data_IF_365077726099
#
_entry.id   IF_365077726099
#
_cell.length_a   1.000
_cell.length_b   1.000
_cell.length_c   1.000
_cell.angle_alpha   90.00
_cell.angle_beta   90.00
_cell.angle_gamma   90.00
#
_symmetry.space_group_name_H-M   'P 1'
#
loop_
_entity.id
_entity.type
_entity.pdbx_description
1 polymer ?
#
# COMPACT_ATOMS: atom_id res chain seq x y z
N UNK A 1 12.01 22.96 2.42
CA UNK A 1 11.52 22.06 3.41
C UNK A 1 11.76 22.30 5.04
N UNK A 2 10.85 21.30 5.64
CA UNK A 2 11.03 21.63 7.15
C UNK A 2 12.47 20.62 7.44
N UNK A 3 12.49 20.91 8.23
CA UNK A 3 14.00 19.68 8.99
C UNK A 3 13.20 18.59 9.40
N UNK A 4 13.40 17.43 8.67
CA UNK A 4 13.23 16.19 9.39
C UNK A 4 14.11 15.77 10.98
N UNK A 5 13.83 15.81 11.82
CA UNK A 5 14.57 15.11 12.79
C UNK A 5 14.40 13.98 13.10
N UNK A 6 15.80 13.34 13.53
CA UNK A 6 15.59 11.96 14.34
C UNK A 6 16.14 11.91 15.77
N UNK A 7 15.43 11.09 16.38
CA UNK A 7 15.92 10.36 17.64
C UNK A 7 16.08 8.83 17.91
N UNK A 8 16.68 8.25 19.05
CA UNK A 8 16.43 6.82 19.36
C UNK A 8 16.25 6.75 20.48
N UNK A 9 15.56 6.24 20.88
CA UNK A 9 15.24 6.10 22.73
C UNK A 9 16.07 4.83 23.31
N UNK A 10 16.58 4.84 24.29
CA UNK A 10 17.61 4.02 24.92
C UNK A 10 16.78 2.27 24.61
N UNK A 11 15.66 1.95 24.65
CA UNK A 11 15.31 0.82 24.38
C UNK A 11 14.76 0.72 22.41
N UNK A 12 15.62 1.19 21.81
CA UNK A 12 15.42 1.21 20.56
C UNK A 12 14.52 1.97 19.60
N UNK A 13 13.30 2.31 20.01
CA UNK A 13 12.34 3.11 19.34
C UNK A 13 13.16 4.47 18.43
N UNK A 14 13.07 4.22 17.30
CA UNK A 14 13.16 4.94 16.63
C UNK A 14 12.10 6.05 16.61
N UNK A 15 12.67 7.64 16.38
CA UNK A 15 11.47 8.34 16.50
C UNK A 15 11.52 9.90 15.69
N UNK A 16 10.92 9.52 13.91
CA UNK A 16 11.44 10.53 13.15
C UNK A 16 10.06 11.22 12.85
N UNK A 17 10.40 12.92 12.82
CA UNK A 17 9.41 13.71 12.68
C UNK A 17 9.52 15.23 12.51
N UNK A 18 8.83 15.38 11.36
CA UNK A 18 8.79 16.87 10.59
C UNK A 18 8.14 18.14 11.36
N UNK A 19 8.48 18.74 11.73
CA UNK A 19 7.98 19.88 12.41
C UNK A 19 7.06 21.00 11.07
N UNK A 20 5.92 21.32 11.74
CA UNK A 20 5.02 21.78 10.64
C UNK A 20 4.60 23.14 11.54
N UNK A 21 4.92 24.36 11.83
CA UNK A 21 4.37 25.14 12.93
C UNK A 21 3.38 25.80 12.31
N UNK A 22 2.98 26.34 11.07
CA UNK A 22 1.58 27.34 10.95
C UNK A 22 0.37 26.11 10.50
N UNK A 23 0.24 24.76 10.56
CA UNK A 23 -0.84 23.54 10.86
C UNK A 23 -1.25 24.06 11.93
N UNK A 24 -2.61 23.25 11.89
CA UNK A 24 -3.46 23.31 13.29
C UNK A 24 -3.15 21.53 13.74
N UNK A 25 -2.84 20.94 13.21
CA UNK A 25 -2.92 19.15 13.54
C UNK A 25 -1.49 18.75 13.83
N UNK A 26 -1.40 17.43 14.27
CA UNK A 26 -0.63 16.76 14.04
C UNK A 26 -1.34 15.30 13.74
N UNK A 27 -0.71 14.81 12.99
CA UNK A 27 -0.26 13.51 12.58
C UNK A 27 0.44 13.09 13.46
N UNK A 28 0.73 10.83 13.83
CA UNK A 28 1.42 10.64 14.54
C UNK A 28 1.14 9.10 14.35
N UNK A 29 2.09 8.44 13.65
CA UNK A 29 2.17 6.94 13.59
C UNK A 29 3.06 6.27 13.99
N UNK A 30 2.54 4.53 14.68
CA UNK A 30 3.52 3.86 14.69
C UNK A 30 3.59 2.84 13.73
N UNK A 31 4.59 2.59 13.13
CA UNK A 31 4.87 2.06 11.85
C UNK A 31 6.25 0.83 12.94
N UNK A 32 5.47 -0.59 12.16
CA UNK A 32 6.02 -1.92 12.68
C UNK A 32 6.37 -2.33 11.22
N UNK A 33 7.37 -2.93 11.49
CA UNK A 33 8.35 -3.72 10.22
C UNK A 33 7.45 -5.32 10.32
N UNK A 34 6.56 -5.62 10.30
CA UNK A 34 5.59 -6.58 10.33
C UNK A 34 4.79 -6.38 8.97
N UNK A 35 4.29 -7.34 7.78
CA UNK A 35 3.17 -7.41 7.24
C UNK A 35 2.79 -8.89 7.00
N UNK A 36 2.10 -8.74 5.65
CA UNK A 36 1.83 -10.28 5.44
C UNK A 36 2.57 -11.25 4.73
N UNK A 37 3.39 -10.70 4.43
CA UNK A 37 4.90 -11.81 4.17
C UNK A 37 5.45 -12.18 5.08
N UNK A 38 5.59 -11.74 6.14
CA UNK A 38 5.99 -12.43 7.63
C UNK A 38 5.24 -13.72 8.23
N UNK A 39 3.88 -13.79 7.77
CA UNK A 39 3.16 -15.05 7.91
C UNK A 39 4.32 -16.15 7.45
N UNK A 40 3.77 -17.36 8.36
CA UNK A 40 3.60 -18.52 7.79
C UNK A 40 2.04 -19.34 7.19
N UNK A 41 1.92 -20.39 7.11
CA UNK A 41 1.15 -21.00 6.56
C UNK A 41 0.39 -21.35 7.31
N UNK A 42 0.54 -21.38 8.63
CA UNK A 42 -0.27 -21.57 10.21
C UNK A 42 -1.04 -20.73 10.99
N UNK A 43 -0.27 -19.61 10.31
CA UNK A 43 -0.88 -17.93 10.27
C UNK A 43 -1.04 -17.02 9.71
N UNK A 44 -1.81 -17.20 8.60
CA UNK A 44 -2.03 -16.45 7.34
C UNK A 44 -3.58 -15.78 7.73
N UNK A 45 -3.25 -14.27 7.40
CA UNK A 45 -4.09 -13.23 7.81
C UNK A 45 -3.93 -12.43 9.60
N UNK A 46 -2.66 -12.91 10.09
CA UNK A 46 -2.97 -13.20 11.74
C UNK A 46 -2.15 -11.43 11.57
N UNK A 47 -1.41 -10.53 11.17
CA UNK A 47 -0.56 -9.79 10.81
C UNK A 47 -1.96 -8.57 10.66
N UNK A 48 -2.81 -8.61 9.73
CA UNK A 48 -4.29 -7.76 9.58
C UNK A 48 -5.17 -8.64 11.19
N UNK A 49 -5.50 -9.66 11.46
CA UNK A 49 -6.58 -9.76 12.45
C UNK A 49 -5.76 -9.06 13.78
N UNK A 50 -4.77 -8.76 14.12
CA UNK A 50 -3.90 -8.15 15.23
C UNK A 50 -4.36 -6.96 14.85
N UNK A 51 -4.53 -5.85 13.92
CA UNK A 51 -4.78 -4.75 13.31
C UNK A 51 -5.65 -4.51 14.07
N UNK A 52 -7.10 -5.40 13.81
CA UNK A 52 -8.24 -5.17 14.23
C UNK A 52 -8.30 -5.43 15.81
N UNK A 53 -7.88 -6.41 16.32
CA UNK A 53 -7.82 -6.92 17.60
C UNK A 53 -7.07 -5.40 18.37
N UNK A 54 -6.37 -4.95 18.06
CA UNK A 54 -5.44 -3.71 18.97
C UNK A 54 -6.77 -2.43 19.23
N UNK A 55 -7.70 -2.30 18.27
CA UNK A 55 -8.58 -1.95 18.78
C UNK A 55 -10.18 -2.29 19.68
N UNK A 56 -9.74 -3.46 20.07
CA UNK A 56 -10.96 -4.59 20.87
C UNK A 56 -10.99 -4.02 22.45
N UNK A 57 -9.55 -3.82 22.65
CA UNK A 57 -9.29 -3.15 24.10
C UNK A 57 -8.02 -3.45 24.90
N UNK A 58 -8.09 -2.93 25.62
CA UNK A 58 -6.79 -2.94 26.46
C UNK A 58 -7.25 -3.36 28.01
N UNK A 59 -5.81 -3.31 28.80
CA UNK A 59 -6.31 -2.96 30.07
C UNK A 59 -6.87 -1.99 30.78
N UNK A 60 -6.94 -1.16 30.07
CA UNK A 60 -7.33 -0.09 30.77
C UNK A 60 -8.30 1.03 29.84
N UNK A 61 -9.04 0.53 28.80
CA UNK A 61 -9.40 1.04 27.42
C UNK A 61 -10.43 -0.14 26.61
N UNK A 62 -11.98 -0.21 27.19
CA UNK A 62 -12.24 -0.95 26.23
C UNK A 62 -12.46 0.19 24.79
N UNK A 63 -12.87 -0.79 23.69
CA UNK A 63 -13.37 -0.76 22.45
C UNK A 63 -13.57 0.78 22.03
N UNK A 64 -15.24 0.53 22.88
CA UNK A 64 -15.60 2.25 22.99
C UNK A 64 -14.74 3.46 23.30
N UNK A 65 -13.92 3.03 24.43
CA UNK A 65 -13.00 4.12 25.06
C UNK A 65 -11.89 4.60 24.58
N UNK A 66 -11.43 3.56 23.38
CA UNK A 66 -10.34 3.58 22.71
C UNK A 66 -10.85 5.00 21.45
N UNK A 67 -12.17 4.43 20.89
CA UNK A 67 -12.71 5.15 19.99
C UNK A 67 -13.24 6.96 20.39
N UNK A 68 -13.87 6.77 21.47
CA UNK A 68 -13.95 7.96 22.28
C UNK A 68 -13.16 8.74 22.59
N UNK A 69 -11.58 8.07 23.17
CA UNK A 69 -10.72 9.32 23.27
C UNK A 69 -10.00 10.13 22.43
N UNK A 70 -10.33 9.83 21.48
CA UNK A 70 -9.85 10.30 20.08
C UNK A 70 -11.21 11.07 19.61
N UNK A 71 -12.46 10.36 19.34
CA UNK A 71 -13.43 11.59 18.70
C UNK A 71 -13.65 12.62 19.56
N UNK A 72 -13.78 12.57 20.79
CA UNK A 72 -14.00 13.26 21.94
C UNK A 72 -13.25 14.73 20.94
N UNK A 73 -11.79 14.81 20.75
CA UNK A 73 -10.89 15.75 20.45
C UNK A 73 -11.16 16.25 18.67
N UNK A 74 -12.09 15.67 18.05
CA UNK A 74 -12.05 15.56 16.61
C UNK A 74 -11.32 14.82 15.92
N UNK A 75 -10.29 14.62 16.42
CA UNK A 75 -9.15 13.41 15.93
C UNK A 75 -9.72 12.49 15.22
N UNK A 76 -8.71 11.67 14.77
CA UNK A 76 -9.03 10.73 13.44
C UNK A 76 -8.21 9.56 14.21
N UNK A 77 -8.09 8.21 14.21
CA UNK A 77 -7.24 7.19 14.56
C UNK A 77 -7.90 6.17 13.41
N UNK A 78 -6.68 5.22 12.89
CA UNK A 78 -7.08 4.43 11.66
C UNK A 78 -5.86 3.80 11.74
N UNK A 79 -5.62 2.37 11.06
CA UNK A 79 -4.63 1.59 10.94
C UNK A 79 -4.53 0.43 9.42
N UNK A 80 -3.57 0.75 9.00
CA UNK A 80 -3.39 -0.68 7.92
C UNK A 80 -2.13 -1.46 8.08
N UNK A 81 -2.52 -2.34 7.51
CA UNK A 81 -1.86 -3.37 7.11
C UNK A 81 -1.24 -3.92 5.76
N UNK A 82 -0.20 -3.76 5.36
CA UNK A 82 0.50 -4.35 3.93
C UNK A 82 1.27 -5.77 3.58
N UNK A 83 1.50 -5.65 2.81
CA UNK A 83 2.42 -7.06 2.56
C UNK A 83 3.86 -6.81 3.59
N UNK A 84 4.21 -5.61 3.60
CA UNK A 84 5.78 -5.73 4.16
C UNK A 84 5.47 -5.07 5.82
N UNK A 85 4.70 -4.16 6.07
CA UNK A 85 4.07 -3.59 7.25
C UNK A 85 3.30 -2.88 7.61
N UNK A 86 2.82 -3.02 9.07
CA UNK A 86 1.65 -1.96 9.40
C UNK A 86 1.95 -0.94 10.08
N UNK A 87 0.79 -0.17 10.01
CA UNK A 87 0.69 0.98 10.70
C UNK A 87 -0.23 1.33 11.78
N UNK A 88 -0.24 2.00 12.75
CA UNK A 88 -1.45 2.28 13.30
C UNK A 88 -1.22 4.15 13.88
N UNK A 89 -1.81 5.29 13.25
CA UNK A 89 -2.19 6.72 13.31
C UNK A 89 -3.05 6.98 13.56
N UNK A 90 -2.59 8.52 14.43
CA UNK A 90 -4.00 9.28 14.72
C UNK A 90 -3.47 10.42 14.07
N UNK A 91 -4.91 11.49 13.89
CA UNK A 91 -4.39 12.89 13.50
C UNK A 91 -5.26 13.85 14.46
N UNK A 92 -5.29 14.41 14.84
CA UNK A 92 -5.31 15.33 16.31
C UNK A 92 -5.05 16.89 16.30
N UNK A 93 -6.32 17.55 16.71
CA UNK A 93 -5.75 19.01 16.83
C UNK A 93 -4.19 18.97 17.46
N UNK A 94 -3.37 20.55 17.40
CA UNK A 94 -1.71 19.96 17.87
C UNK A 94 -1.81 19.89 19.55
N UNK A 95 -3.21 20.56 20.15
CA UNK A 95 -3.12 20.60 21.53
C UNK A 95 -3.78 19.33 22.56
N UNK A 96 -3.97 18.10 21.77
CA UNK A 96 -4.62 17.22 22.02
C UNK A 96 -3.72 15.65 21.69
N UNK A 97 -2.47 16.14 21.22
CA UNK A 97 -1.82 14.90 20.76
C UNK A 97 -1.23 14.01 21.63
N UNK A 98 -1.22 14.36 23.19
CA UNK A 98 -1.11 13.78 24.22
C UNK A 98 -2.08 12.86 23.98
N UNK A 99 -2.93 12.72 24.13
CA UNK A 99 -4.18 11.79 23.99
C UNK A 99 -3.98 10.84 22.96
N UNK A 100 -3.54 11.11 21.98
CA UNK A 100 -3.57 10.24 20.65
C UNK A 100 -2.13 8.71 21.14
N UNK A 101 -1.16 9.89 21.73
CA UNK A 101 0.24 9.15 21.82
C UNK A 101 -0.45 7.71 23.05
N UNK A 102 -0.83 8.68 23.82
CA UNK A 102 -1.14 7.92 25.20
C UNK A 102 -2.35 6.16 24.84
N UNK A 103 -3.01 6.92 23.89
CA UNK A 103 -3.92 5.57 23.07
C UNK A 103 -2.89 4.59 22.06
N UNK A 104 -2.18 4.84 21.66
CA UNK A 104 -1.34 4.70 20.59
C UNK A 104 -0.29 3.55 21.03
N UNK A 105 -0.04 4.19 22.65
CA UNK A 105 1.14 3.18 23.09
C UNK A 105 0.13 2.44 24.55
N UNK A 106 -0.74 2.60 24.52
CA UNK A 106 -1.66 1.72 25.35
C UNK A 106 -2.34 0.13 24.41
N UNK A 107 -2.77 0.26 23.50
CA UNK A 107 -3.00 -0.71 22.14
C UNK A 107 -1.95 -1.37 21.99
N UNK A 108 -0.49 -0.58 21.69
CA UNK A 108 0.50 -1.56 21.29
C UNK A 108 1.58 -2.36 22.64
N UNK A 109 0.85 -2.31 23.96
CA UNK A 109 1.59 -2.72 24.96
C UNK A 109 0.55 -3.54 25.98
N UNK A 110 -0.73 -3.25 25.98
CA UNK A 110 -1.73 -3.47 27.26
C UNK A 110 -3.18 -4.16 26.53
N UNK A 111 -2.97 -4.48 25.41
CA UNK A 111 -4.02 -5.46 24.18
C UNK A 111 -4.31 -6.68 25.19
N UNK A 112 -5.76 -6.76 25.28
CA UNK A 112 -5.69 -8.15 25.80
C UNK A 112 -6.00 -9.68 25.65
N UNK A 113 -6.04 -9.03 24.03
CA UNK A 113 -6.90 -10.01 23.04
C UNK A 113 -7.84 -11.05 23.82
N UNK A 114 -9.39 -10.29 23.77
CA UNK A 114 -10.07 -11.37 24.70
C UNK A 114 -10.98 -12.42 23.54
N UNK A 115 -11.29 -13.49 24.38
CA UNK A 115 -11.58 -14.40 23.22
C UNK A 115 -12.84 -14.08 22.64
N UNK A 116 -13.74 -13.50 23.66
CA UNK A 116 -15.25 -13.53 22.79
C UNK A 116 -14.83 -12.40 21.60
N UNK A 117 -14.30 -11.25 21.92
CA UNK A 117 -14.12 -10.05 20.90
C UNK A 117 -13.20 -11.23 19.48
N UNK A 118 -12.13 -11.80 20.09
CA UNK A 118 -11.67 -12.52 18.69
C UNK A 118 -12.87 -13.42 17.74
N UNK A 119 -13.43 -13.96 18.53
CA UNK A 119 -14.64 -15.00 17.85
C UNK A 119 -15.67 -14.18 16.95
N UNK A 120 -16.01 -12.91 17.61
CA UNK A 120 -16.77 -11.85 17.00
C UNK A 120 -15.85 -10.86 15.75
N UNK A 121 -14.32 -10.83 15.71
CA UNK A 121 -13.94 -9.92 14.77
C UNK A 121 -13.78 -11.36 13.85
N UNK A 122 -13.33 -12.92 14.02
CA UNK A 122 -13.25 -13.47 13.08
C UNK A 122 -14.89 -13.15 11.96
N UNK A 123 -15.92 -12.99 12.54
CA UNK A 123 -16.89 -12.95 11.57
C UNK A 123 -17.11 -12.13 10.76
N UNK A 124 -16.08 -10.21 11.32
CA UNK A 124 -16.18 -9.08 10.76
C UNK A 124 -15.07 -9.20 9.54
N UNK A 125 -13.78 -9.73 9.96
CA UNK A 125 -12.81 -10.27 8.82
C UNK A 125 -13.36 -11.37 8.16
N UNK A 126 -14.18 -12.26 8.06
CA UNK A 126 -14.82 -12.97 7.18
C UNK A 126 -15.78 -12.36 6.32
N UNK A 127 -16.79 -11.53 6.81
CA UNK A 127 -18.00 -10.29 5.65
C UNK A 127 -16.78 -9.03 4.82
N UNK A 128 -15.37 -9.16 5.50
CA UNK A 128 -14.71 -8.01 5.19
C UNK A 128 -14.06 -9.02 3.58
N UNK A 129 -13.30 -10.17 3.83
CA UNK A 129 -12.97 -10.95 3.06
C UNK A 129 -14.17 -10.85 1.67
N UNK A 130 -15.50 -11.73 1.78
CA UNK A 130 -16.73 -11.71 0.93
C UNK A 130 -16.81 -10.25 0.30
N UNK A 131 -16.79 -9.16 0.79
CA UNK A 131 -16.95 -7.46 0.55
C UNK A 131 -15.79 -7.30 -0.69
N UNK A 132 -14.33 -7.86 -0.90
CA UNK A 132 -13.56 -7.48 -1.70
C UNK A 132 -13.61 -8.73 -2.60
N UNK A 133 -13.96 -10.23 -2.34
CA UNK A 133 -14.70 -11.33 -3.33
C UNK A 133 -15.87 -10.93 -3.93
N UNK A 134 -16.78 -10.09 -3.49
CA UNK A 134 -17.52 -9.32 -4.35
C UNK A 134 -17.28 -7.82 -5.18
N UNK A 135 -16.10 -7.24 -4.78
CA UNK A 135 -15.40 -6.76 -5.84
C UNK A 135 -14.95 -6.79 -7.05
N UNK A 136 -15.21 -6.84 -7.94
CA UNK A 136 -14.76 -7.32 -9.52
C UNK A 136 -13.77 -7.22 -9.42
N UNK A 137 -12.99 -5.69 -9.54
CA UNK A 137 -11.99 -5.17 -9.67
C UNK A 137 -10.65 -6.09 -8.51
N UNK A 138 -10.99 -5.94 -7.16
CA UNK A 138 -10.05 -6.54 -6.04
C UNK A 138 -10.22 -8.14 -6.58
N UNK A 139 -11.20 -8.38 -6.97
CA UNK A 139 -11.53 -10.30 -7.43
C UNK A 139 -9.92 -10.74 -8.12
N UNK A 140 -10.39 -9.49 -9.52
CA UNK A 140 -9.53 -10.11 -10.81
C UNK A 140 -8.01 -10.11 -10.73
N UNK A 141 -7.78 -9.05 -10.02
CA UNK A 141 -6.35 -8.34 -8.99
C UNK A 141 -5.72 -9.00 -8.26
N UNK A 142 -6.91 -9.69 -6.94
CA UNK A 142 -5.74 -10.57 -6.15
C UNK A 142 -5.71 -11.99 -6.80
N UNK A 143 -7.05 -12.56 -7.63
CA UNK A 143 -6.65 -14.10 -8.06
C UNK A 143 -5.75 -13.57 -9.09
N UNK A 144 -5.07 -12.92 -10.02
CA UNK A 144 -4.23 -13.08 -10.61
C UNK A 144 -2.93 -12.91 -9.96
N UNK A 145 -2.60 -11.85 -8.76
CA UNK A 145 -1.17 -11.86 -8.39
C UNK A 145 -1.04 -13.21 -7.49
N UNK A 146 -2.36 -13.89 -6.70
CA UNK A 146 -1.90 -14.94 -6.01
C UNK A 146 -1.62 -15.89 -7.32
N UNK A 147 -1.77 -16.33 -8.41
CA UNK A 147 -1.34 -17.27 -9.55
C UNK A 147 -0.07 -17.22 -9.62
N UNK A 148 0.23 -15.34 -10.09
CA UNK A 148 1.28 -15.07 -10.76
C UNK A 148 2.40 -15.41 -9.34
N UNK A 149 2.45 -15.01 -8.04
CA UNK A 149 3.41 -15.44 -7.28
C UNK A 149 3.15 -16.89 -6.75
N UNK A 150 1.91 -17.98 -7.23
CA UNK A 150 1.98 -19.27 -6.73
C UNK A 150 1.67 -19.37 -5.12
N UNK A 151 0.64 -18.12 -4.67
CA UNK A 151 -0.07 -17.89 -3.36
C UNK A 151 1.38 -18.14 -2.56
N UNK A 152 2.60 -17.08 -2.45
CA UNK A 152 3.55 -16.93 -2.41
C UNK A 152 3.54 -15.92 -1.34
N UNK A 153 4.37 -14.91 -0.95
CA UNK A 153 5.02 -13.48 -0.62
C UNK A 153 4.33 -12.31 -0.87
N UNK A 154 4.18 -11.77 -1.78
CA UNK A 154 2.33 -10.92 -2.37
C UNK A 154 1.41 -11.29 -2.74
N UNK A 155 1.72 -12.78 -3.11
CA UNK A 155 0.56 -13.21 -3.91
C UNK A 155 -0.56 -13.61 -3.01
N UNK A 156 -0.09 -13.88 -1.72
CA UNK A 156 -0.91 -14.10 -0.38
C UNK A 156 -1.55 -12.84 -0.22
N UNK A 157 -3.43 -13.21 -0.14
CA UNK A 157 -4.21 -12.13 0.71
C UNK A 157 -3.57 -12.00 1.80
N UNK A 158 -3.53 -10.42 2.30
CA UNK A 158 -3.43 -9.59 3.32
C UNK A 158 -4.08 -10.23 4.31
N UNK A 159 -5.62 -10.53 4.19
CA UNK A 159 -6.82 -11.04 5.38
C UNK A 159 -6.27 -12.12 5.46
N UNK A 160 -5.92 -12.99 4.63
CA UNK A 160 -5.44 -14.81 4.80
C UNK A 160 -6.61 -15.08 3.92
N UNK A 161 -7.11 -16.78 4.63
CA UNK A 161 -8.25 -16.91 3.68
C UNK A 161 -9.11 -17.58 5.03
N UNK A 162 -10.41 -17.83 4.53
CA UNK A 162 -11.23 -18.11 5.25
C UNK A 162 -11.02 -19.34 6.24
N UNK A 163 -10.32 -20.24 5.74
CA UNK A 163 -9.82 -21.50 6.81
C UNK A 163 -8.66 -20.59 8.07
N UNK A 164 -7.69 -19.87 7.38
CA UNK A 164 -6.79 -19.48 8.01
C UNK A 164 -7.24 -18.85 9.19
N UNK A 165 -8.37 -17.43 8.69
CA UNK A 165 -8.72 -16.71 9.82
C UNK A 165 -10.20 -17.58 11.09
N UNK A 166 -10.35 -18.80 10.48
CA UNK A 166 -11.66 -20.10 11.62
C UNK A 166 -10.48 -20.17 12.50
N UNK A 167 -9.24 -20.63 12.12
CA UNK A 167 -7.88 -21.32 13.06
C UNK A 167 -7.01 -20.44 13.99
N UNK A 168 -6.91 -19.40 13.75
CA UNK A 168 -7.01 -18.28 14.29
C UNK A 168 -7.13 -18.08 15.83
N UNK A 169 -6.42 -18.35 16.87
CA UNK A 169 -6.80 -18.05 18.13
C UNK A 169 -5.82 -17.32 18.98
N UNK A 170 -5.86 -17.09 20.23
CA UNK A 170 -5.36 -16.19 20.99
C UNK A 170 -3.91 -16.82 21.62
N UNK A 171 -3.11 -17.81 21.54
CA UNK A 171 -1.80 -18.09 21.50
C UNK A 171 -1.75 -17.58 20.37
N UNK A 172 -1.72 -18.16 19.07
CA UNK A 172 -1.36 -17.42 17.72
C UNK A 172 -1.01 -15.97 17.98
N UNK A 173 -1.90 -15.47 17.94
CA UNK A 173 -2.17 -13.50 18.24
C UNK A 173 -1.09 -13.03 18.91
N UNK A 174 -0.98 -13.76 20.03
CA UNK A 174 0.35 -13.38 21.32
C UNK A 174 1.73 -13.96 20.60
N UNK A 175 1.65 -15.08 20.37
CA UNK A 175 2.65 -15.57 20.09
C UNK A 175 3.59 -14.84 18.72
N UNK A 176 3.13 -14.08 17.64
CA UNK A 176 3.04 -13.43 16.63
C UNK A 176 3.19 -12.00 17.04
N UNK A 177 2.33 -11.44 18.29
CA UNK A 177 2.58 -10.11 18.71
C UNK A 177 3.63 -9.94 19.54
N UNK A 178 4.35 -10.89 20.48
CA UNK A 178 5.28 -10.91 21.38
C UNK A 178 6.30 -11.02 20.23
N UNK A 179 6.89 -11.56 19.29
CA UNK A 179 7.68 -11.42 18.06
C UNK A 179 7.93 -10.59 17.38
N UNK A 180 6.81 -9.61 16.78
CA UNK A 180 7.32 -8.82 15.98
C UNK A 180 7.00 -7.46 16.69
N UNK A 181 6.25 -7.10 17.40
CA UNK A 181 5.88 -5.90 17.87
C UNK A 181 6.08 -5.40 19.17
N UNK A 182 7.81 -5.18 18.53
CA UNK A 182 8.75 -4.61 19.48
C UNK A 182 9.11 -3.21 19.42
N UNK A 183 9.72 -2.42 20.11
CA UNK A 183 10.53 -1.36 19.75
C UNK A 183 11.43 -1.20 18.74
N UNK A 184 12.84 -2.10 18.70
CA UNK A 184 13.72 -2.38 17.90
C UNK A 184 12.97 -2.63 16.57
N UNK A 185 11.94 -3.28 16.27
CA UNK A 185 11.32 -3.15 14.92
C UNK A 185 10.08 -2.22 14.54
N UNK A 186 10.39 -1.17 15.55
CA UNK A 186 9.13 -0.19 15.18
C UNK A 186 10.01 1.13 14.65
N UNK A 187 9.35 2.11 14.04
CA UNK A 187 9.89 3.42 14.18
C UNK A 187 8.18 4.69 14.16
N UNK A 188 8.08 5.28 15.24
CA UNK A 188 7.10 6.09 15.43
C UNK A 188 7.58 7.54 14.99
N UNK A 189 6.68 7.67 13.81
CA UNK A 189 6.83 8.95 12.92
C UNK A 189 5.46 10.04 12.85
N UNK A 190 5.93 11.33 12.93
CA UNK A 190 4.91 12.72 13.59
C UNK A 190 5.32 14.01 12.29
N UNK A 191 4.08 13.98 11.91
CA UNK A 191 4.67 15.60 11.04
C UNK A 191 3.11 16.45 11.25
N UNK A 192 3.26 17.50 11.59
CA UNK A 192 2.50 18.84 11.76
C UNK A 192 2.99 19.46 13.10
N UNK A 193 2.25 20.53 14.00
CA UNK A 193 2.42 21.41 14.70
C UNK A 193 2.76 20.74 15.91
N UNK A 194 4.20 20.35 16.20
CA UNK A 194 4.75 20.30 17.80
C UNK A 194 6.53 20.97 18.16
N UNK A 195 6.95 21.05 19.06
CA UNK A 195 8.05 21.29 19.80
C UNK A 195 9.27 19.55 19.51
N UNK A 196 9.81 20.10 19.04
CA UNK A 196 10.39 17.71 18.77
C UNK A 196 11.01 17.49 19.99
N UNK A 197 11.46 18.46 20.96
CA UNK A 197 12.08 18.25 22.21
C UNK A 197 10.98 17.46 23.42
N UNK A 198 9.86 18.34 23.09
CA UNK A 198 8.80 18.13 23.98
C UNK A 198 7.93 16.81 23.35
N UNK A 199 7.55 16.59 22.20
CA UNK A 199 7.88 15.56 21.30
C UNK A 199 7.93 14.39 21.83
N UNK A 200 9.15 14.33 22.00
CA UNK A 200 10.12 13.00 22.01
C UNK A 200 10.18 12.74 23.75
N UNK A 201 10.01 13.80 24.68
CA UNK A 201 10.15 13.63 25.92
C UNK A 201 8.11 12.97 26.32
N UNK A 202 7.64 13.25 25.49
CA UNK A 202 5.89 12.68 25.56
C UNK A 202 6.11 11.36 25.20
N UNK A 203 6.62 10.87 23.95
CA UNK A 203 6.66 9.24 23.53
C UNK A 203 7.80 8.59 24.23
N UNK A 204 8.62 8.89 25.03
CA UNK A 204 9.65 8.63 25.80
C UNK A 204 8.67 7.91 27.24
N UNK A 205 8.46 8.82 27.82
CA UNK A 205 7.02 8.51 28.79
C UNK A 205 6.16 7.34 28.80
N UNK A 206 5.44 7.57 27.18
CA UNK A 206 4.76 6.57 27.01
C UNK A 206 5.16 4.78 26.71
N UNK A 207 6.50 5.16 25.68
CA UNK A 207 7.06 3.87 24.74
C UNK A 207 8.13 3.57 25.66
N UNK A 208 8.93 4.01 26.34
CA UNK A 208 10.00 3.61 27.07
C UNK A 208 10.65 2.26 27.79
N UNK A 209 9.17 1.92 28.09
CA UNK A 209 8.71 0.36 28.57
C UNK A 209 8.53 -0.55 27.89
N UNK A 210 8.48 -0.01 26.00
CA UNK A 210 8.29 -1.05 25.02
C UNK A 210 9.83 -2.24 25.29
N UNK A 211 9.33 -3.16 24.81
CA UNK A 211 10.27 -4.21 24.77
C UNK A 211 11.24 -4.42 23.78
N UNK A 212 12.21 -4.58 23.76
CA UNK A 212 13.13 -4.61 22.45
C UNK A 212 13.77 -6.52 22.53
N UNK A 213 13.32 -7.10 21.26
CA UNK A 213 14.44 -8.10 21.27
C UNK A 213 14.70 -8.82 20.03
N UNK A 214 15.38 -9.76 19.84
CA UNK A 214 15.84 -10.07 18.51
C UNK A 214 14.52 -10.23 17.53
N UNK A 215 14.31 -9.75 16.30
CA UNK A 215 13.51 -9.60 15.69
C UNK A 215 14.09 -10.49 14.24
N UNK A 216 13.92 -12.07 13.74
CA UNK A 216 14.38 -12.63 12.64
C UNK A 216 13.28 -12.51 11.40
N UNK A 217 13.42 -11.71 10.47
CA UNK A 217 12.33 -11.82 9.51
C UNK A 217 13.83 -12.08 8.29
N UNK A 218 13.17 -12.92 7.89
CA UNK A 218 13.83 -13.88 6.49
C UNK A 218 12.60 -13.30 5.34
N UNK A 219 12.91 -12.37 4.41
CA UNK A 219 12.01 -12.11 3.44
C UNK A 219 12.75 -12.68 1.85
N UNK A 220 12.06 -14.08 1.73
CA UNK A 220 12.40 -14.41 0.32
C UNK A 220 11.91 -13.48 -0.66
N UNK A 221 12.83 -13.79 -1.99
CA UNK A 221 12.57 -12.94 -3.19
C UNK A 221 11.16 -13.23 -3.46
N UNK A 222 10.99 -12.77 -5.15
CA UNK A 222 9.46 -12.63 -4.90
C UNK A 222 9.65 -13.17 -6.50
N UNK A 223 9.21 -14.15 -7.28
CA UNK A 223 9.06 -15.10 -8.33
C UNK A 223 7.45 -14.68 -9.10
N UNK A 224 7.93 -14.08 -10.57
CA UNK A 224 7.20 -14.13 -11.23
C UNK A 224 6.76 -15.13 -12.31
N UNK A 225 5.38 -15.63 -12.09
CA UNK A 225 4.99 -16.57 -13.23
C UNK A 225 3.88 -16.38 -14.46
N UNK A 226 4.30 -15.60 -15.54
CA UNK A 226 3.71 -15.51 -16.57
C UNK A 226 2.61 -16.42 -17.14
N UNK A 227 1.06 -15.99 -16.69
CA UNK A 227 -0.17 -16.94 -16.25
C UNK A 227 -1.41 -15.82 -17.35
N UNK A 228 -2.13 -16.39 -18.49
CA UNK A 228 -3.48 -16.15 -18.23
C UNK A 228 -4.46 -17.00 -17.50
N UNK A 229 -5.82 -16.39 -17.47
CA UNK A 229 -6.73 -16.86 -16.53
C UNK A 229 -8.16 -16.35 -17.32
N UNK A 230 -8.96 -16.84 -17.37
CA UNK A 230 -10.13 -16.38 -18.24
C UNK A 230 -11.47 -17.07 -17.07
N UNK A 231 -11.96 -16.51 -16.04
CA UNK A 231 -13.35 -17.27 -15.30
C UNK A 231 -14.56 -16.17 -15.35
N UNK A 232 -15.57 -17.54 -15.78
CA UNK A 232 -16.73 -16.89 -15.62
C UNK A 232 -17.63 -16.50 -14.54
N UNK A 233 -18.12 -15.17 -13.81
CA UNK A 233 -18.71 -14.83 -13.26
C UNK A 233 -19.80 -14.06 -13.43
N UNK A 234 -20.65 -13.67 -12.14
CA UNK A 234 -21.88 -13.27 -12.38
C UNK A 234 -21.37 -11.62 -12.13
N UNK A 235 -20.72 -11.25 -12.56
CA UNK A 235 -20.63 -9.88 -12.79
C UNK A 235 -20.98 -9.47 -13.43
N UNK A 236 -21.57 -7.84 -13.90
CA UNK A 236 -22.27 -7.19 -14.51
C UNK A 236 -21.29 -6.53 -15.57
N UNK A 237 -20.35 -5.89 -15.51
CA UNK A 237 -19.14 -6.22 -16.35
C UNK A 237 -18.33 -6.98 -16.28
N UNK A 238 -17.25 -7.07 -17.83
CA UNK A 238 -16.84 -8.22 -17.83
C UNK A 238 -14.71 -6.81 -17.50
N UNK A 239 -14.08 -7.41 -16.99
CA UNK A 239 -13.06 -7.15 -16.05
C UNK A 239 -11.77 -7.89 -16.50
N UNK A 240 -10.67 -6.92 -16.73
CA UNK A 240 -9.03 -7.51 -17.50
C UNK A 240 -8.48 -6.34 -16.57
N UNK A 241 -7.65 -7.55 -15.93
CA UNK A 241 -6.29 -7.24 -14.83
C UNK A 241 -4.62 -7.89 -16.10
N UNK A 242 -4.25 -6.93 -16.20
CA UNK A 242 -2.85 -7.16 -16.63
C UNK A 242 -1.33 -7.05 -15.44
N UNK A 243 -0.54 -7.53 -15.37
CA UNK A 243 0.52 -7.10 -14.52
C UNK A 243 1.45 -7.61 -15.24
N UNK A 244 2.78 -7.05 -14.79
CA UNK A 244 4.68 -6.79 -15.72
C UNK A 244 5.09 -6.59 -14.32
N UNK A 245 6.08 -7.50 -14.15
CA UNK A 245 7.08 -7.48 -13.09
C UNK A 245 7.98 -5.88 -14.08
N UNK A 246 7.65 -4.57 -12.99
CA UNK A 246 9.04 -3.74 -13.16
C UNK A 246 10.38 -2.95 -12.49
N UNK A 247 11.12 -2.84 -12.66
CA UNK A 247 12.12 -2.06 -11.66
C UNK A 247 11.43 -1.43 -10.61
N UNK A 248 12.01 -2.02 -9.34
CA UNK A 248 11.78 -1.58 -7.94
C UNK A 248 12.33 -0.22 -7.81
N UNK A 249 12.58 -0.47 -6.78
CA UNK A 249 12.76 1.50 -6.24
C UNK A 249 13.97 1.49 -5.52
N UNK A 250 14.89 0.40 -5.18
CA UNK A 250 16.63 0.18 -5.12
C UNK A 250 17.26 1.64 -6.09
N UNK A 251 16.90 1.96 -7.38
CA UNK A 251 17.33 3.20 -8.16
C UNK A 251 16.31 4.02 -8.84
N UNK A 252 16.74 5.36 -8.07
CA UNK A 252 15.85 6.22 -8.03
C UNK A 252 15.27 6.49 -9.58
N UNK A 253 16.00 6.66 -10.35
CA UNK A 253 16.10 6.99 -11.95
C UNK A 253 14.65 6.02 -12.51
N UNK A 254 14.61 4.72 -11.96
CA UNK A 254 13.81 3.47 -12.29
C UNK A 254 12.65 3.78 -11.46
N UNK A 255 12.68 4.09 -10.04
CA UNK A 255 11.35 4.61 -9.40
C UNK A 255 10.26 5.96 -10.40
N UNK A 256 11.33 6.84 -10.42
CA UNK A 256 10.43 7.65 -10.83
C UNK A 256 10.07 7.51 -12.46
N UNK A 257 10.78 7.11 -13.03
CA UNK A 257 10.42 6.39 -14.37
C UNK A 257 9.46 5.42 -14.59
N UNK A 258 9.18 4.40 -13.66
CA UNK A 258 7.98 3.95 -13.39
C UNK A 258 6.87 4.74 -13.30
N UNK A 259 7.04 5.87 -12.57
CA UNK A 259 5.58 6.70 -12.26
C UNK A 259 5.28 7.71 -13.09
N UNK A 260 6.60 8.01 -14.07
CA UNK A 260 6.69 9.12 -15.23
C UNK A 260 5.82 7.78 -16.24
N UNK A 261 6.42 6.85 -16.76
CA UNK A 261 5.67 5.92 -17.44
C UNK A 261 4.13 5.71 -16.73
N UNK A 262 3.53 5.29 -15.83
CA UNK A 262 2.02 5.63 -15.48
C UNK A 262 1.33 6.51 -16.01
N UNK A 263 1.53 8.00 -15.34
CA UNK A 263 1.13 8.92 -16.04
C UNK A 263 0.85 9.39 -17.43
N UNK A 264 1.97 8.81 -18.29
CA UNK A 264 1.48 8.85 -20.29
C UNK A 264 0.19 7.67 -20.54
N UNK A 265 0.72 6.24 -19.96
CA UNK A 265 -0.19 5.04 -20.27
C UNK A 265 -1.45 5.44 -19.60
N UNK A 266 -1.95 5.25 -18.57
CA UNK A 266 -2.93 5.03 -17.68
C UNK A 266 -3.23 5.50 -16.71
N UNK A 267 -2.46 6.33 -15.47
CA UNK A 267 -2.53 7.43 -14.49
C UNK A 267 -2.76 8.41 -14.45
N UNK A 268 -3.60 8.96 -15.57
CA UNK A 268 -4.31 10.78 -15.75
C UNK A 268 -5.05 10.65 -17.10
N UNK A 269 -6.38 11.43 -16.67
CA UNK A 269 -6.88 11.45 -17.71
C UNK A 269 -6.41 12.00 -18.91
N UNK A 270 -5.20 12.44 -19.10
CA UNK A 270 -4.81 12.83 -20.48
C UNK A 270 -3.71 11.72 -21.19
N UNK A 271 -3.72 10.59 -20.18
CA UNK A 271 -3.03 9.35 -20.83
C UNK A 271 -3.60 8.79 -21.86
N UNK A 272 -3.20 8.20 -22.51
CA UNK A 272 -2.88 7.01 -24.04
C UNK A 272 -4.19 5.98 -23.72
N UNK A 273 -4.30 5.33 -22.67
CA UNK A 273 -5.47 4.33 -22.22
C UNK A 273 -7.17 4.97 -22.55
N UNK A 274 -6.69 6.35 -21.01
CA UNK A 274 -7.49 6.77 -20.83
C UNK A 274 -8.13 7.54 -22.26
N UNK A 275 -7.42 8.37 -23.48
CA UNK A 275 -7.98 9.12 -24.08
C UNK A 275 -8.43 8.11 -25.41
N UNK A 276 -7.50 7.12 -25.68
CA UNK A 276 -7.76 6.20 -26.67
C UNK A 276 -8.77 5.34 -26.79
N UNK A 277 -9.06 4.62 -25.58
CA UNK A 277 -9.81 3.84 -25.49
C UNK A 277 -11.32 4.31 -24.36
N UNK A 278 -11.30 5.40 -23.64
CA UNK A 278 -12.38 5.87 -22.72
C UNK A 278 -13.00 7.10 -23.45
N UNK A 279 -12.12 8.26 -23.53
CA UNK A 279 -12.75 9.10 -24.81
C UNK A 279 -12.98 9.35 -25.74
N UNK A 280 -12.18 8.80 -26.68
CA UNK A 280 -12.62 8.77 -27.78
C UNK A 280 -13.13 7.59 -28.41
N UNK A 281 -13.61 6.78 -27.92
CA UNK A 281 -14.00 5.82 -28.19
C UNK A 281 -15.48 5.48 -27.06
N UNK A 282 -15.54 5.36 -25.93
CA UNK A 282 -16.34 5.11 -25.31
C UNK A 282 -16.59 3.41 -24.90
N UNK A 283 -15.30 3.23 -24.51
CA UNK A 283 -15.56 1.35 -24.79
C UNK A 283 -15.87 0.86 -23.36
N UNK A 284 -15.00 1.99 -22.14
CA UNK A 284 -14.87 1.31 -21.26
C UNK A 284 -15.19 2.41 -20.36
N UNK A 285 -15.51 2.32 -19.14
CA UNK A 285 -15.94 3.35 -17.91
C UNK A 285 -14.77 3.27 -17.42
N UNK A 286 -14.22 2.57 -16.63
CA UNK A 286 -12.88 2.52 -15.96
C UNK A 286 -11.62 2.11 -16.46
N UNK A 287 -10.65 2.54 -17.19
CA UNK A 287 -9.35 2.12 -17.57
C UNK A 287 -7.96 3.31 -17.08
N UNK A 288 -7.59 2.63 -16.48
CA UNK A 288 -6.13 3.26 -15.96
C UNK A 288 -4.73 2.21 -15.55
N UNK A 289 -3.74 2.73 -15.71
CA UNK A 289 -2.42 2.45 -14.92
C UNK A 289 -2.49 1.75 -13.38
N UNK A 290 -1.87 0.90 -12.76
CA UNK A 290 -1.49 1.01 -11.59
C UNK A 290 0.45 0.82 -11.32
N UNK A 291 0.88 0.95 -10.33
CA UNK A 291 1.92 0.82 -9.81
C UNK A 291 2.33 0.41 -8.60
N UNK A 292 2.87 -0.86 -8.04
CA UNK A 292 2.86 -1.71 -6.83
C UNK A 292 4.27 -1.89 -6.53
N UNK A 293 4.60 -1.36 -5.76
CA UNK A 293 6.41 -1.06 -5.10
C UNK A 293 5.76 -1.61 -3.63
N UNK A 294 6.97 -3.14 -3.73
CA UNK A 294 6.91 -3.86 -2.22
C UNK A 294 8.66 -3.51 -2.19
N UNK A 295 8.89 -4.11 -0.99
CA UNK A 295 10.38 -4.44 -0.39
C UNK A 295 11.09 -5.34 -1.53
N UNK A 296 11.98 -4.99 -2.48
CA UNK A 296 13.00 -5.80 -3.07
C UNK A 296 12.02 -6.53 -4.08
N UNK A 297 10.83 -5.62 -5.12
CA UNK A 297 10.40 -6.07 -5.93
C UNK A 297 9.12 -5.19 -6.48
N UNK A 298 8.86 -5.16 -7.35
CA UNK A 298 7.92 -4.29 -8.00
C UNK A 298 6.67 -4.78 -9.58
N UNK A 299 5.98 -3.89 -9.58
CA UNK A 299 4.82 -4.65 -10.93
C UNK A 299 4.07 -3.22 -10.90
N UNK A 300 3.68 -3.80 -12.69
CA UNK A 300 3.16 -2.26 -13.66
C UNK A 300 2.29 -3.17 -13.80
N UNK A 301 0.87 -2.19 -13.36
CA UNK A 301 -0.64 -3.34 -13.90
C UNK A 301 -1.18 -1.99 -15.26
N UNK A 302 -2.58 -2.84 -15.69
CA UNK A 302 -3.40 -2.28 -15.98
C UNK A 302 -4.60 -2.59 -15.75
N UNK A 303 -5.79 -1.85 -15.80
CA UNK A 303 -7.34 -2.36 -15.46
C UNK A 303 -7.99 -1.81 -16.76
N UNK A 304 -9.15 -2.83 -16.75
CA UNK A 304 -9.77 -2.48 -17.44
C UNK A 304 -11.63 -2.80 -17.01
N UNK A 305 -12.41 -2.17 -16.82
CA UNK A 305 -13.96 -2.68 -16.70
C UNK A 305 -14.70 -2.04 -17.78
N UNK A 306 -15.55 -3.04 -18.46
CA UNK A 306 -16.07 -2.61 -19.81
C UNK A 306 -17.75 -3.65 -19.75
N UNK A 307 -18.51 -2.86 -20.48
CA UNK A 307 -19.32 -3.86 -20.94
C UNK A 307 -19.12 -5.35 -21.93
N UNK A 308 -19.69 -6.48 -21.69
CA UNK A 308 -19.10 -7.59 -22.19
C UNK A 308 -18.90 -7.78 -23.97
N UNK A 309 -19.55 -6.94 -24.13
CA UNK A 309 -19.46 -6.88 -26.20
C UNK A 309 -18.27 -6.13 -26.47
N UNK A 310 -17.80 -5.20 -25.58
CA UNK A 310 -16.39 -4.32 -25.90
C UNK A 310 -15.28 -5.39 -25.37
N UNK A 311 -15.24 -6.60 -24.80
CA UNK A 311 -14.57 -6.65 -24.56
C UNK A 311 -13.29 -7.45 -25.04
N UNK A 312 -13.64 -8.17 -26.18
CA UNK A 312 -12.08 -8.33 -27.78
C UNK A 312 -11.72 -6.78 -28.03
N UNK A 313 -12.53 -5.78 -28.37
CA UNK A 313 -12.02 -4.50 -28.59
C UNK A 313 -11.19 -4.14 -27.01
N UNK A 314 -11.88 -3.86 -26.29
CA UNK A 314 -10.50 -2.97 -25.29
C UNK A 314 -9.59 -3.99 -25.46
N UNK A 315 -9.39 -5.40 -24.85
CA UNK A 315 -8.47 -5.87 -25.06
C UNK A 315 -7.11 -5.96 -26.60
N UNK A 316 -7.81 -5.81 -27.17
CA UNK A 316 -6.88 -5.59 -28.60
C UNK A 316 -6.50 -4.32 -28.65
N UNK A 317 -7.28 -3.38 -28.11
CA UNK A 317 -6.36 -1.51 -27.87
C UNK A 317 -5.60 -1.95 -26.80
N UNK A 318 -5.61 -2.56 -25.89
CA UNK A 318 -4.47 -2.47 -24.51
C UNK A 318 -3.33 -2.97 -25.20
N UNK A 319 -3.35 -4.08 -25.80
CA UNK A 319 -2.24 -4.61 -26.38
C UNK A 319 -1.48 -3.49 -27.59
N UNK A 320 -2.08 -3.00 -28.21
CA UNK A 320 -2.13 -2.22 -29.35
C UNK A 320 -1.29 -0.92 -28.68
N UNK A 321 -1.78 -0.30 -27.75
CA UNK A 321 -1.25 0.78 -27.26
C UNK A 321 0.28 0.09 -26.21
N UNK A 322 0.12 -0.87 -25.72
CA UNK A 322 1.55 -1.44 -25.11
C UNK A 322 2.42 -1.70 -26.63
N UNK A 323 1.97 -2.36 -27.65
CA UNK A 323 2.66 -2.60 -28.62
C UNK A 323 3.38 -1.17 -29.53
N UNK A 324 2.67 0.03 -29.42
CA UNK A 324 3.21 1.16 -29.41
C UNK A 324 4.39 1.87 -29.03
N UNK A 325 4.04 1.36 -27.60
CA UNK A 325 5.28 2.22 -27.04
C UNK A 325 6.09 1.52 -26.98
N UNK A 326 6.26 -0.10 -27.41
CA UNK A 326 7.59 -0.85 -27.66
C UNK A 326 7.98 -0.12 -29.44
N UNK A 327 7.18 -0.43 -29.69
CA UNK A 327 7.75 -0.23 -31.59
C UNK A 327 8.04 1.17 -32.08
N UNK A 328 7.17 2.45 -31.19
CA UNK A 328 7.44 3.76 -31.06
C UNK A 328 7.81 4.71 -30.31
N UNK A 329 8.05 4.10 -29.17
CA UNK A 329 8.24 5.09 -27.82
C UNK A 329 7.48 5.98 -27.44
N UNK A 330 7.91 6.45 -26.64
CA UNK A 330 6.63 8.04 -26.25
C UNK A 330 7.39 9.13 -26.48
N UNK A 331 6.59 10.36 -27.21
CA UNK A 331 7.60 11.37 -27.44
C UNK A 331 8.04 12.14 -26.74
N UNK A 332 8.84 13.05 -27.06
CA UNK A 332 9.62 14.32 -25.77
C UNK A 332 8.17 15.02 -25.44
N UNK A 333 6.91 15.58 -25.89
CA UNK A 333 6.11 16.53 -25.39
C UNK A 333 5.49 15.16 -24.12
N UNK A 334 5.08 14.13 -24.14
CA UNK A 334 4.55 13.43 -23.48
C UNK A 334 5.95 13.19 -22.06
N UNK A 335 7.06 13.16 -22.38
CA UNK A 335 7.83 12.99 -21.58
C UNK A 335 8.17 14.16 -21.03
N UNK A 336 8.11 15.57 -21.08
CA UNK A 336 8.30 16.96 -20.88
C UNK A 336 6.64 17.09 -19.31
N UNK A 337 5.60 16.42 -20.42
CA UNK A 337 4.24 17.06 -19.96
C UNK A 337 4.21 15.65 -18.28
N UNK A 338 4.23 14.67 -19.04
CA UNK A 338 4.55 13.73 -17.27
C UNK A 338 5.26 14.65 -16.31
N UNK A 339 6.55 14.45 -16.93
CA UNK A 339 7.45 15.14 -15.66
C UNK A 339 6.78 16.83 -14.87
N UNK A 340 6.19 17.46 -15.96
CA UNK A 340 6.01 18.33 -14.89
C UNK A 340 4.84 18.33 -14.30
N UNK A 341 3.36 17.33 -14.57
CA UNK A 341 2.44 16.71 -14.12
C UNK A 341 3.02 16.00 -12.53
N UNK A 342 4.16 15.06 -12.62
CA UNK A 342 4.48 14.32 -11.38
C UNK A 342 5.16 15.42 -10.37
N UNK A 343 6.25 16.46 -11.04
CA UNK A 343 6.44 17.10 -9.84
C UNK A 343 5.38 18.12 -9.32
N UNK A 344 4.87 18.60 -10.11
CA UNK A 344 2.79 19.20 -9.39
C UNK A 344 2.61 18.22 -8.44
N UNK A 345 2.42 17.50 -8.82
CA UNK A 345 1.63 16.50 -7.50
C UNK A 345 1.91 16.37 -6.39
N UNK A 346 3.62 16.50 -6.80
CA UNK A 346 4.44 15.80 -5.42
C UNK A 346 4.17 16.98 -4.67
N UNK A 347 4.43 18.22 -5.21
CA UNK A 347 3.93 19.67 -4.55
C UNK A 347 2.40 19.74 -3.82
N UNK A 348 1.53 19.03 -4.70
CA UNK A 348 0.56 19.32 -3.62
C UNK A 348 -0.02 18.08 -2.36
N UNK A 349 0.77 16.56 -2.69
CA UNK A 349 0.66 16.10 -1.79
C UNK A 349 1.38 16.37 -0.50
N UNK A 350 2.19 17.48 -0.29
CA UNK A 350 3.15 17.62 0.85
C UNK A 350 2.47 18.62 1.94
N UNK A 351 1.31 18.73 1.60
CA UNK A 351 0.32 19.54 2.31
C UNK A 351 -0.35 19.61 3.68
N UNK A 352 -0.91 18.01 3.56
CA UNK A 352 -1.29 17.28 4.33
C UNK A 352 -0.57 16.31 5.31
N UNK A 353 -0.95 16.61 6.40
CA UNK A 353 0.23 16.39 7.93
C UNK A 353 0.43 14.63 7.98
N UNK A 354 -1.14 14.04 7.54
CA UNK A 354 -1.17 12.33 7.69
C UNK A 354 -0.27 12.02 6.17
N UNK A 355 -0.36 12.60 4.81
CA UNK A 355 0.47 12.30 4.08
C UNK A 355 1.79 12.07 3.98
N UNK A 356 2.43 13.61 4.68
CA UNK A 356 3.75 13.51 5.19
C UNK A 356 4.07 12.39 6.14
N UNK A 357 3.11 11.87 7.11
CA UNK A 357 3.69 11.50 8.66
C UNK A 357 3.71 10.03 7.71
N UNK A 358 2.79 9.58 6.42
CA UNK A 358 2.89 8.58 6.32
C UNK A 358 3.94 7.96 5.05
N UNK A 359 4.32 9.26 4.15
CA UNK A 359 5.53 9.19 3.47
C UNK A 359 6.90 9.00 4.64
N UNK A 360 7.02 9.75 5.15
CA UNK A 360 8.51 9.43 5.84
C UNK A 360 8.36 8.41 6.67
N UNK A 361 7.20 7.45 7.34
CA UNK A 361 6.95 6.66 8.20
C UNK A 361 7.28 4.84 6.60
N UNK A 362 6.58 5.14 6.12
CA UNK A 362 7.25 4.34 4.82
C UNK A 362 8.85 4.03 4.41
N UNK A 363 9.67 5.42 4.16
CA UNK A 363 10.78 5.53 3.97
C UNK A 363 11.39 5.14 4.70
N UNK A 364 11.18 5.64 6.54
CA UNK A 364 11.67 4.92 7.13
C UNK A 364 11.83 3.59 7.97
N UNK A 365 10.94 2.79 7.55
CA UNK A 365 10.44 1.68 7.94
C UNK A 365 11.27 0.57 7.13
N UNK A 366 11.56 0.89 5.88
CA UNK A 366 12.05 0.66 4.25
C UNK A 366 13.70 0.85 4.88
N UNK A 367 14.15 1.75 6.02
CA UNK A 367 15.58 2.19 5.55
C UNK A 367 16.08 2.79 4.67
N UNK A 368 15.19 3.66 4.05
CA UNK A 368 15.06 4.43 2.84
C UNK A 368 15.54 5.89 3.29
N UNK A 369 15.92 6.78 2.70
CA UNK A 369 15.96 7.88 2.85
C UNK A 369 15.06 8.65 2.01
N UNK A 370 14.57 9.42 2.38
CA UNK A 370 12.99 10.82 2.02
C UNK A 370 13.80 11.58 1.18
N UNK A 371 13.72 11.88 -0.11
CA UNK A 371 14.20 12.37 -0.78
C UNK A 371 13.30 14.12 -0.74
N UNK A 372 14.33 15.29 -0.58
CA UNK A 372 13.42 16.49 -0.73
C UNK A 372 12.82 16.75 -2.22
N UNK A 373 11.85 17.59 -2.30
CA UNK A 373 11.60 17.88 -3.31
C UNK A 373 12.29 18.36 -4.61
N UNK A 374 13.51 19.05 -4.21
CA UNK A 374 14.55 19.65 -5.49
C UNK A 374 15.44 18.38 -5.85
N UNK A 375 15.76 17.55 -4.84
CA UNK A 375 16.56 16.33 -5.19
C UNK A 375 15.24 15.36 -6.11
N UNK A 376 13.61 15.16 -5.92
CA UNK A 376 12.82 14.58 -6.83
C UNK A 376 13.03 15.09 -8.07
N UNK A 377 12.67 16.97 -8.27
CA UNK A 377 12.54 17.68 -9.11
C UNK A 377 13.97 17.00 -10.47
N UNK A 378 15.00 16.91 -9.57
CA UNK A 378 16.14 17.20 -10.48
C UNK A 378 16.39 15.72 -11.24
N UNK A 379 16.12 14.83 -10.04
CA UNK A 379 15.97 13.54 -10.73
C UNK A 379 14.87 13.31 -11.89
N UNK A 380 14.04 13.45 -11.54
CA UNK A 380 13.05 13.57 -12.97
C UNK A 380 13.13 14.61 -13.98
N UNK A 381 14.08 15.55 -14.07
CA UNK A 381 14.48 16.65 -14.70
C UNK A 381 15.84 15.73 -15.76
N UNK A 382 16.21 14.78 -14.76
CA UNK A 382 17.54 13.99 -15.62
C UNK A 382 17.27 12.71 -16.04
N UNK A 383 15.62 12.43 -15.96
CA UNK A 383 15.34 11.24 -16.75
C UNK A 383 14.85 11.89 -18.21
N UNK A 384 15.75 11.37 -19.39
CA UNK A 384 15.42 11.59 -20.71
C UNK A 384 14.94 10.73 -21.53
N UNK A 385 14.81 10.56 -22.54
CA UNK A 385 14.20 9.98 -23.61
C UNK A 385 14.53 8.82 -23.65
N UNK A 386 16.39 8.39 -23.77
CA UNK A 386 16.73 7.30 -23.69
C UNK A 386 16.35 6.14 -22.46
N UNK A 387 16.98 6.92 -21.60
CA UNK A 387 16.37 6.43 -20.46
C UNK A 387 14.99 5.56 -20.33
N UNK A 388 14.14 6.65 -20.86
CA UNK A 388 12.49 5.82 -20.74
C UNK A 388 12.22 4.56 -21.79
N UNK A 389 12.92 5.06 -22.95
CA UNK A 389 13.17 3.34 -23.74
C UNK A 389 13.52 2.29 -23.33
N UNK A 390 14.98 2.64 -22.49
CA UNK A 390 15.21 1.61 -22.03
C UNK A 390 14.03 1.00 -20.76
N UNK A 391 13.83 1.88 -20.18
CA UNK A 391 12.85 1.58 -18.76
C UNK A 391 11.50 0.65 -19.58
N UNK A 392 10.56 1.05 -20.47
CA UNK A 392 9.77 0.24 -21.11
C UNK A 392 10.13 -0.49 -21.65
N UNK A 393 11.03 -0.59 -22.32
CA UNK A 393 11.63 -1.90 -23.31
C UNK A 393 11.86 -3.19 -21.57
N UNK A 394 12.11 -2.88 -20.74
CA UNK A 394 12.79 -3.76 -19.15
C UNK A 394 11.34 -4.83 -18.77
N UNK A 395 10.14 -3.15 -18.95
CA UNK A 395 9.26 -3.74 -18.57
C UNK A 395 8.13 -4.40 -19.16
N UNK A 396 8.32 -4.14 -21.07
CA UNK A 396 7.69 -4.48 -21.74
C UNK A 396 7.88 -5.63 -22.77
N UNK A 397 8.94 -5.90 -22.74
CA UNK A 397 9.64 -7.10 -22.96
C UNK A 397 9.70 -8.22 -22.08
N UNK A 398 9.28 -8.10 -21.06
CA UNK A 398 8.98 -9.28 -20.10
C UNK A 398 7.73 -9.89 -20.16
N UNK A 399 7.56 -11.31 -20.31
CA UNK A 399 6.04 -11.58 -20.03
C UNK A 399 5.57 -11.24 -18.92
N UNK A 400 3.81 -10.99 -19.70
CA UNK A 400 2.75 -10.40 -19.07
C UNK A 400 2.24 -11.72 -18.66
N UNK A 401 1.49 -11.52 -17.19
CA UNK A 401 0.38 -11.59 -16.91
C UNK A 401 -1.14 -11.41 -16.79
N UNK A 402 -2.22 -11.90 -17.35
CA UNK A 402 -3.35 -11.45 -17.61
C UNK A 402 -4.44 -12.24 -16.88
N UNK A 403 -5.56 -11.81 -16.13
CA UNK A 403 -6.78 -11.99 -15.84
C UNK A 403 -8.03 -11.64 -16.28
N UNK A 404 -9.14 -12.14 -16.81
CA UNK A 404 -10.11 -11.56 -17.18
C UNK A 404 -11.78 -12.37 -16.28
N UNK A 405 -12.16 -11.52 -16.02
CA UNK A 405 -13.30 -11.93 -15.09
C UNK A 405 -14.97 -11.21 -15.36
N UNK A 406 -15.40 -11.92 -15.26
CA UNK A 406 -17.24 -11.44 -15.71
C UNK A 406 -18.07 -12.41 -16.52
N UNK A 407 -19.20 -11.85 -17.00
CA UNK A 407 -20.39 -12.84 -17.69
C UNK A 407 -19.87 -13.67 -18.45
N UNK A 408 -20.17 -14.82 -18.93
CA UNK A 408 -19.79 -15.70 -20.23
C UNK A 408 -18.44 -15.02 -20.86
N UNK A 409 -17.73 -14.32 -20.25
CA UNK A 409 -16.49 -14.10 -20.65
C UNK A 409 -15.29 -15.32 -21.17
N UNK A 410 -15.77 -16.73 -20.78
CA UNK A 410 -15.04 -17.62 -21.34
C UNK A 410 -15.05 -18.30 -22.98
N UNK A 411 -16.72 -18.20 -23.17
CA UNK A 411 -17.06 -18.17 -24.39
C UNK A 411 -16.37 -16.88 -25.31
N UNK A 412 -15.86 -15.79 -24.86
CA UNK A 412 -15.34 -14.68 -26.11
C UNK A 412 -14.20 -14.96 -26.03
N UNK A 413 -13.39 -14.94 -25.03
CA UNK A 413 -12.04 -15.01 -24.81
C UNK A 413 -11.27 -16.36 -25.61
N UNK A 414 -12.24 -17.37 -26.18
CA UNK A 414 -11.79 -18.78 -26.42
C UNK A 414 -11.09 -18.24 -27.60
N UNK A 415 -9.52 -18.54 -27.70
CA UNK A 415 -8.29 -18.35 -28.59
C UNK A 415 -7.76 -17.13 -29.09
N UNK A 416 -8.29 -16.23 -28.09
CA UNK A 416 -7.70 -14.99 -27.78
C UNK A 416 -6.53 -14.63 -26.70
N UNK A 417 -6.60 -15.32 -25.99
CA UNK A 417 -5.47 -15.73 -24.89
C UNK A 417 -4.69 -17.25 -24.82
#
# INVERSE_FOLDING_TARGET
MNIIKEKILKNGVRIVAEEIPYVKSVSLGVWINVGSRMESEDNRGIAHFIEHMLFKGTKTRSAKKISNDIDYYGGNINAFTTHDHTCYHVKMPYNHIDRGIEVLADILKNSVFDENEIEKEKSVIREELKMYEDSPEDYVYEELLKRVHSNKGIGRNVLGTLESIQDINREKIIDFFDSHYVANNSVIVASGNFDFDDLVDKIEDNFSSWKSYDVSTIQEGQDFLPIAFVEDREDEQANIAIVFECPDDRVDKDFYGVKLLGNILGNSPSSRLFQHIREEKGLSYSIYSSDSFYRNYAEFGIYASMAIDNLKEVYRLVKKEIADLVDNYITRDELLFAKEQYKGSVLMNIEDTEDRMLLIGEYEIEGKKLKSTEEISQIVDDIDIDYMKDLIDRIFSKPMAIGVTGKGVKAIMKGVL
#
